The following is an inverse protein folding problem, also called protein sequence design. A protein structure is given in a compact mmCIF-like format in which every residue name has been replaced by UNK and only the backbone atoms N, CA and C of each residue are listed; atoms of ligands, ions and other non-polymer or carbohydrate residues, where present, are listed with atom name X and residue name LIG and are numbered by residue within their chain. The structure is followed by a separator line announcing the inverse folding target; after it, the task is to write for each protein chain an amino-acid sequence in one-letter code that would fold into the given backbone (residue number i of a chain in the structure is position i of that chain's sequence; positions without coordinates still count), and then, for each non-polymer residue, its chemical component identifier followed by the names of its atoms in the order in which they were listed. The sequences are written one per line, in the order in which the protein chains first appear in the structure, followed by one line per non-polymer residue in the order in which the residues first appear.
data_IF_658196158255
#
_entry.id   IF_658196158255
#
_cell.length_a   1.000
_cell.length_b   1.000
_cell.length_c   1.000
_cell.angle_alpha   90.00
_cell.angle_beta   90.00
_cell.angle_gamma   90.00
#
_symmetry.space_group_name_H-M   'P 1'
#
loop_
_entity.id
_entity.type
_entity.pdbx_description
1 polymer ?
#
# COMPACT_ATOMS: atom_id res chain seq x y z
N UNK A 1 -47.69 -16.40 -1.80
CA UNK A 1 -46.63 -17.00 -2.29
C UNK A 1 -45.86 -17.00 -0.98
N UNK A 2 -45.80 -18.31 -0.37
CA UNK A 2 -44.75 -18.67 0.69
C UNK A 2 -43.73 -19.20 -0.53
N UNK A 3 -42.86 -18.73 -0.11
CA UNK A 3 -41.38 -18.95 -0.82
C UNK A 3 -40.43 -20.12 0.76
N UNK A 4 -40.64 -21.22 -0.24
CA UNK A 4 -39.59 -22.65 0.69
C UNK A 4 -38.13 -22.57 0.55
N UNK A 5 -37.85 -22.24 1.78
CA UNK A 5 -35.82 -22.61 1.94
C UNK A 5 -35.59 -24.26 2.38
N UNK A 6 -34.72 -24.60 1.83
CA UNK A 6 -34.49 -25.67 1.46
C UNK A 6 -32.94 -26.22 1.91
N UNK A 7 -31.94 -26.55 2.92
CA UNK A 7 -30.49 -26.15 2.95
C UNK A 7 -30.23 -27.75 2.37
N UNK A 8 -29.46 -27.75 1.43
CA UNK A 8 -28.64 -28.25 1.30
C UNK A 8 -27.13 -29.53 2.04
N UNK A 9 -27.09 -30.05 3.12
CA UNK A 9 -26.03 -30.35 3.39
C UNK A 9 -25.42 -31.55 2.18
N UNK A 10 -24.12 -31.52 1.53
CA UNK A 10 -22.51 -32.11 2.13
C UNK A 10 -21.48 -31.93 1.83
N UNK A 11 -20.90 -32.09 2.61
CA UNK A 11 -19.09 -31.95 2.55
C UNK A 11 -18.32 -32.42 1.42
N UNK A 12 -17.13 -31.73 1.16
CA UNK A 12 -15.84 -32.86 1.66
C UNK A 12 -14.68 -31.78 1.78
N UNK A 13 -13.73 -31.22 2.82
CA UNK A 13 -12.69 -31.24 2.66
C UNK A 13 -11.76 -32.23 1.92
N UNK A 14 -10.89 -31.84 1.00
CA UNK A 14 -9.46 -32.47 0.56
C UNK A 14 -8.54 -31.65 0.30
N UNK A 15 -7.40 -31.54 1.28
CA UNK A 15 -6.01 -31.58 1.46
C UNK A 15 -4.97 -32.31 0.44
N UNK A 16 -3.83 -31.71 -0.10
CA UNK A 16 -2.73 -32.55 -0.88
C UNK A 16 -2.77 -34.05 -1.14
N UNK A 17 -2.18 -34.02 -2.34
CA UNK A 17 -1.08 -35.42 -2.91
C UNK A 17 -0.81 -34.79 -3.92
N UNK A 18 0.60 -35.40 -3.76
CA UNK A 18 1.84 -35.31 -5.11
C UNK A 18 1.72 -36.25 -6.00
N UNK A 19 1.89 -36.31 -7.23
CA UNK A 19 2.32 -36.88 -8.16
C UNK A 19 3.13 -36.69 -9.00
N UNK A 20 4.34 -37.12 -8.53
CA UNK A 20 6.10 -37.32 -9.65
C UNK A 20 5.22 -38.46 -10.47
N UNK A 21 5.44 -38.46 -11.94
CA UNK A 21 5.53 -39.04 -12.79
C UNK A 21 6.91 -38.83 -14.07
N UNK A 22 7.80 -39.67 -13.74
CA UNK A 22 8.70 -39.63 -14.65
C UNK A 22 8.51 -40.26 -16.05
N UNK A 23 8.88 -39.41 -17.04
CA UNK A 23 8.79 -40.41 -18.06
C UNK A 23 10.22 -39.91 -19.32
N UNK A 24 11.46 -41.18 -19.66
CA UNK A 24 12.37 -41.06 -20.10
C UNK A 24 12.20 -41.25 -21.81
N UNK A 25 13.52 -40.60 -22.38
CA UNK A 25 13.68 -41.19 -23.86
C UNK A 25 13.44 -40.70 -24.77
N UNK A 26 13.72 -40.00 -25.96
CA UNK A 26 15.46 -40.63 -26.70
C UNK A 26 15.11 -39.32 -27.50
N UNK A 27 16.22 -38.54 -28.12
CA UNK A 27 17.71 -38.43 -28.73
C UNK A 27 17.84 -37.22 -29.67
N UNK A 28 18.82 -36.96 -29.92
CA UNK A 28 20.52 -36.56 -29.36
C UNK A 28 21.41 -35.89 -31.06
N UNK A 29 22.13 -35.19 -30.65
CA UNK A 29 23.05 -34.37 -31.14
C UNK A 29 22.85 -32.89 -31.25
N UNK A 30 23.97 -32.08 -31.20
CA UNK A 30 24.68 -31.76 -30.46
C UNK A 30 25.36 -30.17 -30.52
N UNK A 31 25.97 -29.93 -30.00
CA UNK A 31 27.35 -28.75 -29.87
C UNK A 31 27.84 -28.28 -28.25
N UNK A 32 29.04 -28.66 -27.78
CA UNK A 32 29.58 -28.32 -26.48
C UNK A 32 30.47 -26.40 -26.64
N UNK A 33 30.32 -25.70 -26.39
CA UNK A 33 30.78 -24.78 -26.12
C UNK A 33 31.72 -24.08 -24.98
N UNK A 34 32.85 -24.29 -24.81
CA UNK A 34 33.75 -24.19 -23.62
C UNK A 34 34.00 -22.90 -22.55
N UNK A 35 33.60 -22.56 -21.26
CA UNK A 35 34.05 -22.03 -21.03
C UNK A 35 35.73 -21.96 -20.61
N UNK A 36 36.24 -21.00 -21.56
CA UNK A 36 37.42 -20.63 -20.89
C UNK A 36 37.71 -19.03 -20.78
N UNK A 37 38.17 -19.55 -19.79
CA UNK A 37 39.44 -18.18 -18.94
C UNK A 37 40.25 -17.37 -19.92
N UNK A 38 39.92 -16.43 -19.86
CA UNK A 38 40.99 -14.85 -20.39
C UNK A 38 41.14 -14.09 -19.03
N UNK A 39 42.85 -14.77 -18.77
CA UNK A 39 43.68 -13.13 -18.40
C UNK A 39 43.41 -12.40 -18.93
N UNK A 40 43.45 -10.82 -18.93
CA UNK A 40 43.88 -10.31 -19.07
C UNK A 40 44.16 -9.00 -17.96
N UNK A 41 45.44 -9.08 -17.95
CA UNK A 41 46.31 -8.20 -17.17
C UNK A 41 46.30 -6.68 -17.34
N UNK A 42 45.27 -6.28 -16.29
CA UNK A 42 45.57 -4.87 -16.10
C UNK A 42 46.29 -4.12 -15.00
N UNK A 43 47.32 -3.98 -15.14
CA UNK A 43 48.21 -3.04 -14.25
C UNK A 43 48.10 -1.82 -14.06
N UNK A 44 48.08 -1.24 -12.95
CA UNK A 44 47.97 -0.06 -12.10
C UNK A 44 48.00 1.37 -12.66
N UNK A 45 47.39 2.12 -11.96
CA UNK A 45 47.44 2.30 -11.02
C UNK A 45 45.85 3.43 -10.49
N UNK A 46 45.05 2.47 -9.61
CA UNK A 46 44.18 3.50 -8.88
C UNK A 46 44.80 3.94 -7.40
N UNK A 47 44.73 5.54 -8.05
CA UNK A 47 44.91 6.16 -6.38
C UNK A 47 43.43 5.97 -5.65
N UNK A 48 43.60 5.91 -5.16
CA UNK A 48 42.84 5.71 -3.94
C UNK A 48 42.57 7.05 -3.02
N UNK A 49 41.55 8.00 -3.87
CA UNK A 49 41.01 8.95 -2.91
C UNK A 49 40.49 8.80 -2.14
N UNK A 50 40.93 8.25 -0.71
CA UNK A 50 40.80 8.83 0.42
C UNK A 50 40.04 10.03 0.47
N UNK A 51 38.97 9.62 1.11
CA UNK A 51 37.85 10.91 1.34
C UNK A 51 37.97 11.56 2.65
N UNK A 52 38.49 13.10 2.30
CA UNK A 52 38.64 13.58 3.63
C UNK A 52 37.77 14.11 4.14
N UNK A 53 37.37 13.53 5.54
CA UNK A 53 36.17 14.22 6.34
C UNK A 53 36.69 15.67 6.58
N UNK A 54 36.48 16.51 5.82
CA UNK A 54 36.05 17.78 6.65
C UNK A 54 34.87 18.37 7.16
N UNK A 55 34.95 17.98 8.87
CA UNK A 55 34.08 18.60 9.18
C UNK A 55 33.77 20.37 9.57
N UNK A 56 33.25 20.57 8.47
CA UNK A 56 32.77 22.14 8.74
C UNK A 56 32.21 22.74 10.17
N UNK A 57 32.41 23.56 10.17
CA UNK A 57 31.55 24.13 11.70
C UNK A 57 29.99 24.34 11.15
N UNK A 58 29.10 24.07 12.27
CA UNK A 58 27.66 24.07 12.20
C UNK A 58 27.00 25.40 11.78
N UNK A 59 26.43 25.27 10.52
CA UNK A 59 26.27 26.45 9.72
C UNK A 59 25.14 26.97 10.52
N UNK A 60 24.39 27.86 9.96
CA UNK A 60 23.70 28.82 11.24
C UNK A 60 22.15 28.20 11.13
N UNK A 61 21.84 27.53 11.98
CA UNK A 61 20.08 26.81 11.50
C UNK A 61 19.82 25.95 10.35
N UNK A 62 18.96 25.09 10.17
CA UNK A 62 18.45 24.45 9.24
C UNK A 62 16.97 25.23 9.53
N UNK A 63 16.94 26.23 8.63
CA UNK A 63 15.63 27.18 8.55
C UNK A 63 14.75 25.93 7.78
N UNK A 64 13.98 24.91 8.99
CA UNK A 64 12.94 25.19 8.48
C UNK A 64 11.94 25.72 7.28
N UNK A 65 11.88 25.13 6.07
CA UNK A 65 11.49 25.67 5.47
C UNK A 65 9.99 26.52 6.01
N UNK A 66 10.14 27.95 5.81
CA UNK A 66 9.21 28.65 6.58
C UNK A 66 7.39 28.43 5.65
N UNK A 67 7.85 28.01 4.45
CA UNK A 67 7.01 28.21 3.71
C UNK A 67 6.04 26.88 3.92
N UNK A 68 6.64 25.47 4.09
CA UNK A 68 6.10 24.44 4.32
C UNK A 68 5.22 24.63 5.70
N UNK A 69 5.54 25.26 6.48
CA UNK A 69 5.51 25.22 8.37
C UNK A 69 4.20 25.82 8.07
N UNK A 70 3.65 26.69 6.78
CA UNK A 70 2.76 27.30 7.10
C UNK A 70 1.22 26.62 6.71
N UNK A 71 2.04 25.61 5.37
CA UNK A 71 0.97 24.82 5.02
C UNK A 71 0.77 23.73 5.95
N UNK A 72 1.68 23.32 6.74
CA UNK A 72 1.15 22.37 7.49
C UNK A 72 0.20 22.89 8.31
N UNK A 73 0.23 24.39 8.97
CA UNK A 73 -0.79 25.12 10.26
C UNK A 73 -1.93 25.40 9.60
N UNK A 74 -2.33 25.57 7.87
CA UNK A 74 -3.55 25.69 7.26
C UNK A 74 -3.85 24.25 7.15
N UNK A 75 -3.17 23.35 6.99
CA UNK A 75 -3.64 22.30 6.92
C UNK A 75 -4.46 21.41 8.48
N UNK A 76 -3.67 21.55 9.45
CA UNK A 76 -3.94 21.40 10.45
C UNK A 76 -5.32 22.46 11.31
N UNK A 77 -5.74 23.47 10.56
CA UNK A 77 -7.02 24.17 11.04
C UNK A 77 -8.43 23.42 9.94
N UNK A 78 -8.19 22.07 9.19
CA UNK A 78 -8.92 21.86 8.18
C UNK A 78 -9.11 20.20 8.58
N UNK A 79 -8.21 19.82 10.18
CA UNK A 79 -8.45 18.47 10.40
C UNK A 79 -9.90 18.32 10.98
N UNK A 80 -10.23 17.12 10.16
CA UNK A 80 -11.60 16.97 11.13
C UNK A 80 -11.61 15.22 11.87
N UNK A 81 -12.22 15.70 12.77
CA UNK A 81 -12.43 13.69 13.16
C UNK A 81 -13.36 13.13 12.78
N UNK A 82 -12.87 11.80 13.48
CA UNK A 82 -13.16 10.95 12.75
C UNK A 82 -15.07 10.90 12.77
N UNK A 83 -15.28 10.49 13.61
CA UNK A 83 -16.75 10.97 14.36
C UNK A 83 -17.66 12.10 13.41
N UNK A 84 -17.00 13.04 13.14
CA UNK A 84 -17.40 13.99 11.90
C UNK A 84 -17.89 14.11 10.96
N UNK A 85 -16.68 12.89 10.47
CA UNK A 85 -16.78 12.57 8.89
C UNK A 85 -17.83 12.05 8.75
N UNK A 86 -18.91 12.38 7.85
CA UNK A 86 -20.30 12.22 7.39
C UNK A 86 -21.15 12.71 6.23
N UNK A 87 -20.72 13.56 5.65
CA UNK A 87 -20.77 14.13 4.52
C UNK A 87 -20.59 13.39 3.54
N UNK A 88 -21.59 12.74 2.70
CA UNK A 88 -21.15 12.69 1.11
C UNK A 88 -20.53 14.03 0.08
N UNK A 89 -19.49 13.63 -0.80
CA UNK A 89 -19.55 15.00 -1.49
C UNK A 89 -18.18 16.09 -0.80
N UNK A 90 -17.68 15.78 0.61
CA UNK A 90 -17.52 16.76 1.13
C UNK A 90 -15.60 16.02 1.40
N UNK A 91 -14.53 16.45 1.27
CA UNK A 91 -13.17 16.47 1.15
C UNK A 91 -12.97 16.47 3.07
N UNK A 92 -12.16 15.29 3.20
CA UNK A 92 -11.89 15.64 4.71
C UNK A 92 -10.28 14.80 5.18
N UNK A 93 -9.58 15.58 5.39
CA UNK A 93 -8.07 15.70 6.30
C UNK A 93 -8.63 15.24 7.52
N UNK A 94 -7.46 14.00 7.94
CA UNK A 94 -7.56 13.50 9.90
C UNK A 94 -5.99 13.16 10.10
N UNK A 95 -6.15 13.52 11.00
CA UNK A 95 -5.01 12.53 11.65
C UNK A 95 -5.36 11.52 12.56
N UNK A 96 -4.91 10.84 12.46
CA UNK A 96 -5.58 9.43 13.59
C UNK A 96 -3.98 8.17 13.35
N UNK A 97 -4.27 7.50 14.09
CA UNK A 97 -3.34 5.98 14.86
C UNK A 97 -3.90 5.02 14.06
N UNK A 98 -2.92 4.52 13.26
CA UNK A 98 -3.19 3.47 12.95
C UNK A 98 -3.27 1.71 13.86
N UNK A 99 -4.74 1.47 13.86
CA UNK A 99 -4.72 0.25 14.44
C UNK A 99 -4.32 -1.08 13.66
N UNK A 100 -4.86 -1.34 12.25
CA UNK A 100 -4.45 -2.40 11.79
C UNK A 100 -4.53 -1.90 9.87
N UNK A 101 -3.38 -2.58 9.79
CA UNK A 101 -3.68 -2.30 7.59
C UNK A 101 -3.81 -3.77 7.80
N UNK A 102 -4.46 -3.76 6.55
CA UNK A 102 -5.02 -5.13 5.70
C UNK A 102 -4.34 -5.12 4.32
N UNK A 103 -3.80 -6.66 3.85
CA UNK A 103 -3.29 -7.17 2.44
C UNK A 103 -3.92 -6.17 1.62
N UNK A 104 -3.20 -6.10 0.66
CA UNK A 104 -3.70 -5.22 -0.92
C UNK A 104 -4.47 -6.67 -1.45
N UNK A 105 -5.37 -6.16 -2.34
CA UNK A 105 -5.74 -7.05 -3.33
C UNK A 105 -6.04 -6.37 -4.38
N UNK A 106 -5.71 -7.45 -5.46
CA UNK A 106 -6.08 -6.89 -7.16
C UNK A 106 -7.70 -7.43 -7.31
N UNK A 107 -8.38 -6.57 -7.59
CA UNK A 107 -9.90 -6.16 -8.09
C UNK A 107 -9.58 -5.90 -9.46
N UNK A 108 -10.82 -6.38 -9.57
CA UNK A 108 -11.07 -6.26 -11.26
C UNK A 108 -12.39 -5.55 -11.82
N UNK A 109 -12.00 -3.92 -11.76
CA UNK A 109 -13.38 -3.02 -11.71
C UNK A 109 -13.72 -3.20 -13.71
N UNK A 110 -15.01 -3.81 -13.76
CA UNK A 110 -15.81 -3.80 -14.86
C UNK A 110 -16.27 -2.74 -15.08
N UNK A 111 -15.52 -1.47 -15.83
CA UNK A 111 -16.23 -0.40 -16.61
C UNK A 111 -16.82 -0.71 -17.72
N UNK A 112 -16.41 -1.15 -18.48
CA UNK A 112 -17.04 -1.81 -19.94
C UNK A 112 -16.84 -3.46 -20.06
N UNK A 113 -17.89 -3.55 -20.75
CA UNK A 113 -17.77 -5.55 -21.30
C UNK A 113 -16.47 -5.91 -21.82
N UNK A 114 -15.93 -5.43 -22.41
CA UNK A 114 -14.56 -5.78 -23.33
C UNK A 114 -13.31 -5.16 -22.45
N UNK A 115 -13.10 -4.46 -21.01
CA UNK A 115 -12.08 -3.68 -20.71
C UNK A 115 -12.59 -4.01 -19.71
N UNK A 116 -11.65 -4.94 -18.80
CA UNK A 116 -11.57 -5.10 -17.39
C UNK A 116 -9.81 -4.65 -16.93
N UNK A 117 -10.22 -3.22 -16.08
CA UNK A 117 -8.91 -2.78 -15.38
C UNK A 117 -8.99 -3.41 -14.38
N UNK A 118 -7.57 -4.13 -13.53
CA UNK A 118 -7.25 -4.61 -12.39
C UNK A 118 -6.62 -3.12 -11.59
N UNK A 119 -7.24 -2.98 -10.66
CA UNK A 119 -6.99 -1.95 -9.38
C UNK A 119 -6.62 -2.64 -8.05
N UNK A 120 -5.42 -2.24 -7.71
CA UNK A 120 -4.83 -2.68 -6.30
C UNK A 120 -6.02 -1.88 -5.34
N UNK A 121 -6.30 -2.40 -4.37
CA UNK A 121 -7.06 -2.76 -3.33
C UNK A 121 -6.72 -2.96 -1.92
N UNK A 122 -6.35 -1.76 -1.06
CA UNK A 122 -6.22 -2.02 0.64
C UNK A 122 -7.00 -1.45 1.52
N UNK A 123 -7.35 -1.96 2.89
CA UNK A 123 -8.48 -0.88 3.59
C UNK A 123 -6.91 -1.02 4.83
N UNK A 124 -7.02 0.10 5.33
CA UNK A 124 -6.45 0.40 6.96
C UNK A 124 -7.65 0.51 8.07
N UNK A 125 -7.34 0.62 8.91
CA UNK A 125 -8.20 0.44 10.57
C UNK A 125 -7.54 1.58 11.05
N UNK A 126 -8.55 2.76 10.96
CA UNK A 126 -7.59 3.88 11.93
C UNK A 126 -8.47 4.39 12.90
N UNK A 127 -8.21 5.17 14.07
CA UNK A 127 -8.56 5.78 15.02
C UNK A 127 -7.83 6.96 15.39
N UNK A 128 -9.12 7.54 16.03
CA UNK A 128 -8.48 9.50 16.46
C UNK A 128 -8.90 9.47 17.66
N UNK A 129 -8.64 10.66 18.26
CA UNK A 129 -9.11 11.16 19.51
C UNK A 129 -10.20 11.15 19.68
N UNK A 130 -11.51 10.99 19.33
CA UNK A 130 -12.88 10.68 19.43
C UNK A 130 -12.88 9.34 19.77
N UNK A 131 -11.80 8.49 19.85
CA UNK A 131 -11.81 7.28 20.33
C UNK A 131 -13.10 6.11 18.64
N UNK A 132 -13.25 7.18 17.71
CA UNK A 132 -14.15 6.02 16.93
C UNK A 132 -12.98 5.50 15.66
N UNK A 133 -13.06 4.16 15.79
CA UNK A 133 -12.55 3.33 14.51
C UNK A 133 -13.36 3.30 13.81
N UNK A 134 -12.38 3.57 12.37
CA UNK A 134 -12.61 3.64 10.74
C UNK A 134 -12.28 3.44 10.09
N UNK A 135 -12.85 2.59 9.12
CA UNK A 135 -11.74 2.01 7.36
C UNK A 135 -11.92 2.55 6.86
N UNK A 136 -10.52 3.15 6.27
CA UNK A 136 -10.42 3.91 4.98
C UNK A 136 -9.91 2.86 4.14
N UNK A 137 -10.75 2.93 2.83
CA UNK A 137 -10.35 2.19 1.67
C UNK A 137 -9.41 3.00 1.16
N UNK A 138 -8.45 2.30 0.62
CA UNK A 138 -7.31 2.97 -0.22
C UNK A 138 -6.99 2.24 -1.62
N UNK A 139 -7.25 2.95 -2.43
CA UNK A 139 -7.30 2.91 -4.36
C UNK A 139 -5.85 3.02 -4.66
N UNK A 140 -5.77 2.08 -6.26
CA UNK A 140 -4.43 2.80 -6.99
C UNK A 140 -3.20 2.70 -6.02
N UNK A 141 -2.81 3.58 -6.75
CA UNK A 141 -1.06 4.32 -5.33
C UNK A 141 -1.33 4.04 -4.08
N UNK A 142 -2.69 4.65 -3.84
CA UNK A 142 -2.91 4.37 -2.17
C UNK A 142 -2.87 3.45 -1.30
N UNK A 143 -3.17 2.34 -2.49
CA UNK A 143 -3.62 1.01 -2.04
C UNK A 143 -1.61 0.33 -0.99
N UNK A 144 -0.75 0.75 -2.04
CA UNK A 144 0.53 0.79 -1.52
C UNK A 144 0.74 1.02 -0.33
N UNK A 145 0.17 2.27 0.62
CA UNK A 145 0.43 3.01 1.36
C UNK A 145 0.62 1.54 2.54
N UNK A 146 -0.63 0.55 2.56
CA UNK A 146 -0.69 -0.60 3.68
C UNK A 146 0.68 -1.11 3.99
N UNK A 147 2.00 -0.94 3.15
CA UNK A 147 3.12 -1.51 2.96
C UNK A 147 4.00 -0.92 3.86
N UNK A 148 3.52 0.33 4.17
CA UNK A 148 4.32 1.74 4.89
C UNK A 148 3.85 2.48 6.07
N UNK A 149 2.84 1.28 6.71
CA UNK A 149 2.39 1.83 7.44
C UNK A 149 2.49 0.60 8.57
N UNK A 150 2.04 0.95 9.99
CA UNK A 150 2.16 -0.08 10.86
C UNK A 150 1.66 0.08 11.88
N UNK A 151 0.82 -0.93 13.15
CA UNK A 151 0.17 -0.62 13.95
C UNK A 151 0.35 0.33 15.32
N UNK A 152 0.22 1.20 15.41
CA UNK A 152 0.27 2.03 16.89
C UNK A 152 1.11 3.99 15.49
N UNK A 153 1.21 3.71 14.39
CA UNK A 153 1.50 4.76 13.47
C UNK A 153 0.54 5.53 13.96
N UNK A 154 1.35 7.04 13.92
CA UNK A 154 0.62 8.32 13.40
C UNK A 154 0.45 8.66 12.24
N UNK A 155 -0.18 8.83 11.72
CA UNK A 155 -0.99 9.20 9.97
C UNK A 155 -1.41 10.41 10.05
N UNK A 156 -1.37 11.20 8.96
CA UNK A 156 -2.05 11.99 8.32
C UNK A 156 -2.80 12.17 7.32
N UNK A 157 -3.82 12.04 7.09
CA UNK A 157 -4.77 11.23 5.55
C UNK A 157 -5.14 12.65 5.12
N UNK A 158 -5.05 13.03 3.81
CA UNK A 158 -5.99 14.35 3.44
C UNK A 158 -6.69 13.97 1.70
N UNK A 159 -7.90 14.39 1.95
CA UNK A 159 -8.39 14.32 0.90
C UNK A 159 -9.57 13.28 0.73
N UNK A 160 -10.08 12.77 2.02
CA UNK A 160 -10.49 11.10 1.63
C UNK A 160 -12.15 11.69 2.11
N UNK A 161 -12.84 11.25 0.93
CA UNK A 161 -14.07 11.20 1.08
C UNK A 161 -15.37 10.32 1.92
N UNK A 162 -16.35 10.14 2.38
CA UNK A 162 -17.25 9.12 2.66
C UNK A 162 -17.98 8.42 1.52
N UNK A 163 -17.48 6.99 2.01
CA UNK A 163 -17.85 6.10 0.89
C UNK A 163 -18.86 5.26 1.79
N UNK A 164 -20.21 4.51 1.33
CA UNK A 164 -21.31 3.67 1.97
C UNK A 164 -21.00 2.37 1.34
N UNK A 165 -20.36 1.73 2.35
CA UNK A 165 -20.39 -0.11 1.49
C UNK A 165 -22.02 -0.72 1.44
N UNK A 166 -22.63 -0.30 0.74
CA UNK A 166 -24.41 -0.49 0.64
C UNK A 166 -24.32 -2.12 1.01
N UNK A 167 -23.53 -3.09 0.70
CA UNK A 167 -23.94 -4.56 1.28
C UNK A 167 -23.61 -4.65 2.61
N UNK A 168 -22.77 -4.11 3.27
CA UNK A 168 -22.55 -4.22 5.16
C UNK A 168 -23.45 -2.84 5.49
N UNK A 169 -23.65 -2.26 4.77
CA UNK A 169 -24.42 -0.87 5.64
C UNK A 169 -23.23 -0.30 6.70
N UNK A 170 -21.98 -0.41 5.82
CA UNK A 170 -21.22 0.45 7.18
C UNK A 170 -20.28 1.62 6.25
N UNK A 171 -20.02 2.67 7.08
CA UNK A 171 -19.66 3.82 6.66
C UNK A 171 -18.33 4.04 6.80
N UNK A 172 -17.16 3.78 5.39
CA UNK A 172 -15.99 4.14 5.27
C UNK A 172 -15.76 5.46 5.18
N UNK A 173 -14.05 5.74 4.85
CA UNK A 173 -13.34 6.74 4.22
C UNK A 173 -12.25 5.86 3.12
N UNK A 174 -12.35 6.72 2.03
CA UNK A 174 -12.02 6.23 0.84
C UNK A 174 -11.15 7.12 -0.07
N UNK A 175 -9.86 6.86 -0.09
CA UNK A 175 -8.93 7.46 -1.11
C UNK A 175 -9.48 7.68 -2.42
N UNK A 176 -8.91 9.32 -2.31
CA UNK A 176 -9.37 10.38 -3.87
C UNK A 176 -7.67 10.06 -4.39
N UNK A 177 -7.84 10.56 -5.83
CA UNK A 177 -7.07 10.63 -6.58
C UNK A 177 -5.91 11.75 -5.93
N UNK A 178 -6.28 12.65 -5.32
CA UNK A 178 -5.34 13.47 -4.58
C UNK A 178 -5.22 13.49 -3.27
N UNK A 179 -5.44 12.47 -2.34
CA UNK A 179 -5.26 11.88 -1.20
C UNK A 179 -3.54 11.74 -1.31
N UNK A 180 -3.27 12.22 -0.06
CA UNK A 180 -2.16 11.94 0.52
C UNK A 180 -1.58 11.40 1.81
N UNK A 181 -0.89 10.70 2.23
CA UNK A 181 -0.52 9.88 3.49
C UNK A 181 0.98 10.67 3.95
N UNK A 182 0.90 11.27 5.11
CA UNK A 182 2.00 11.55 5.89
C UNK A 182 2.08 10.88 7.06
N UNK A 183 3.12 9.90 7.02
CA UNK A 183 4.03 9.18 8.16
C UNK A 183 4.44 9.62 9.14
N UNK A 184 3.98 10.08 10.57
CA UNK A 184 4.72 10.67 11.51
C UNK A 184 5.24 10.34 12.56
N UNK A 185 5.17 8.84 12.18
CA UNK A 185 6.11 7.84 13.81
C UNK A 185 4.92 7.64 14.96
#
# INVERSE_FOLDING_TARGET
NKIHIEPLNSGILCSQLDSCHKSSSKRARGCEDSFQIFHSVCKRQIKSKRAKLNSSPAGPGLRVDQDRMTEFKKLQKKLSLLKNCCCQNQKYNVLVTIVHPCHIKEIQVKTRPKSACKVPVATIVVIDQSEVERKVVLWHGAAFWSLTVFPGDIVLLTDLMIYENLWCGETMLQSTFTSQLLNLG
#
